data_IF_975342424322
#
_entry.id   IF_975342424322
#
_cell.length_a   1.000
_cell.length_b   1.000
_cell.length_c   1.000
_cell.angle_alpha   90.00
_cell.angle_beta   90.00
_cell.angle_gamma   90.00
#
_symmetry.space_group_name_H-M   'P 1'
#
loop_
_entity.id
_entity.type
_entity.pdbx_description
1 polymer ?
#
# COMPACT_ATOMS: atom_id res chain seq x y z
N UNK A 1 -24.79 1.88 -15.71
CA UNK A 1 -23.68 2.50 -16.43
C UNK A 1 -23.33 1.88 -17.46
N UNK A 2 -24.74 1.51 -18.61
CA UNK A 2 -24.91 0.92 -19.51
C UNK A 2 -23.94 0.15 -19.73
N UNK A 3 -23.77 -0.58 -20.77
CA UNK A 3 -22.95 -1.76 -20.99
C UNK A 3 -21.32 -1.26 -21.03
N UNK A 4 -21.06 -1.78 -20.75
CA UNK A 4 -19.01 -1.77 -20.54
C UNK A 4 -18.64 -1.78 -21.98
N UNK A 5 -16.97 -1.53 -21.98
CA UNK A 5 -16.13 -1.34 -21.28
C UNK A 5 -15.82 -0.72 -19.98
N UNK A 6 -15.96 -0.62 -18.88
CA UNK A 6 -15.53 0.20 -17.78
C UNK A 6 -14.11 0.11 -17.40
N UNK A 7 -13.93 1.37 -16.82
CA UNK A 7 -12.56 1.52 -16.23
C UNK A 7 -12.37 0.66 -15.10
N UNK A 8 -11.28 0.21 -14.60
CA UNK A 8 -11.43 -0.95 -13.52
C UNK A 8 -10.25 -0.20 -12.43
N UNK A 9 -10.71 -0.71 -11.67
CA UNK A 9 -10.17 -0.54 -10.08
C UNK A 9 -9.77 -1.66 -9.55
N UNK A 10 -8.09 -2.16 -9.74
CA UNK A 10 -7.86 -3.70 -8.87
C UNK A 10 -7.73 -3.21 -7.51
N UNK A 11 -8.73 -3.89 -6.35
CA UNK A 11 -8.67 -3.57 -5.20
C UNK A 11 -7.46 -4.89 -4.69
N UNK A 12 -6.71 -4.67 -4.24
CA UNK A 12 -5.14 -5.84 -4.06
C UNK A 12 -5.13 -5.69 -2.60
N UNK A 13 -4.64 -6.96 -2.28
CA UNK A 13 -4.04 -7.05 -0.56
C UNK A 13 -2.82 -7.74 -1.03
N UNK A 14 -3.09 -8.84 -1.78
CA UNK A 14 -2.27 -10.19 -2.35
C UNK A 14 -1.40 -10.82 -1.44
N UNK A 15 -1.09 -10.71 -0.42
CA UNK A 15 -0.03 -10.31 1.13
C UNK A 15 -0.55 -11.79 1.31
N UNK A 16 0.43 -12.84 2.19
CA UNK A 16 0.07 -13.94 3.10
C UNK A 16 -0.82 -13.71 3.86
N UNK A 17 -1.20 -14.36 4.47
CA UNK A 17 -2.40 -14.70 5.97
C UNK A 17 -3.93 -13.60 5.50
N UNK A 18 -4.02 -13.78 4.61
CA UNK A 18 -5.21 -12.45 3.82
C UNK A 18 -5.71 -13.52 2.86
N UNK A 19 -7.05 -13.96 2.90
CA UNK A 19 -8.27 -13.78 1.84
C UNK A 19 -9.31 -12.67 1.77
N UNK A 20 -9.17 -12.23 0.78
CA UNK A 20 -10.24 -10.78 0.59
C UNK A 20 -11.38 -11.78 -0.29
N UNK A 21 -11.22 -12.83 -1.21
CA UNK A 21 -12.72 -12.89 -2.09
C UNK A 21 -13.04 -14.20 -1.29
N UNK A 22 -14.33 -13.89 -0.50
CA UNK A 22 -15.05 -14.97 0.37
C UNK A 22 -16.57 -15.17 0.51
N UNK A 23 -17.29 -15.91 0.50
CA UNK A 23 -19.06 -15.69 0.83
C UNK A 23 -18.94 -14.92 1.94
N UNK A 24 -18.91 -13.55 2.19
CA UNK A 24 -18.82 -12.99 3.20
C UNK A 24 -19.74 -11.20 3.09
N UNK A 25 -20.38 -10.89 4.37
CA UNK A 25 -21.38 -9.56 4.15
C UNK A 25 -19.82 -8.70 4.16
N UNK A 26 -18.94 -8.06 4.32
CA UNK A 26 -17.48 -7.99 4.15
C UNK A 26 -17.48 -7.12 2.58
N UNK A 27 -17.83 -8.13 2.23
CA UNK A 27 -17.37 -8.00 0.33
C UNK A 27 -18.73 -7.19 0.26
N UNK A 28 -20.16 -6.90 0.50
CA UNK A 28 -20.85 -6.01 0.11
C UNK A 28 -20.50 -4.26 1.03
N UNK A 29 -20.23 -4.98 2.18
CA UNK A 29 -19.77 -3.53 3.23
C UNK A 29 -17.97 -2.52 2.49
N UNK A 30 -17.42 -3.23 1.67
CA UNK A 30 -16.45 -2.53 1.17
C UNK A 30 -16.59 -0.97 0.62
N UNK A 31 -16.66 0.10 1.46
CA UNK A 31 -16.94 0.99 1.09
C UNK A 31 -16.38 1.98 0.04
N UNK A 32 -15.17 1.97 -0.15
CA UNK A 32 -14.00 2.46 -1.35
C UNK A 32 -14.40 1.51 -2.58
N UNK A 33 -14.54 0.35 -2.43
CA UNK A 33 -15.26 -0.59 -3.59
C UNK A 33 -16.81 0.00 -4.03
N UNK A 34 -17.71 0.61 -3.60
CA UNK A 34 -18.59 0.51 -3.34
C UNK A 34 -18.77 2.37 -4.08
N UNK A 35 -17.78 3.34 -3.31
CA UNK A 35 -17.74 4.70 -4.22
C UNK A 35 -16.97 4.57 -5.10
N UNK A 36 -16.14 3.52 -5.94
CA UNK A 36 -15.93 3.80 -6.87
C UNK A 36 -16.55 3.26 -7.69
N UNK A 37 -17.28 2.05 -7.28
CA UNK A 37 -18.45 1.54 -8.23
C UNK A 37 -19.63 2.76 -8.44
N UNK A 38 -20.05 3.63 -7.61
CA UNK A 38 -21.20 4.67 -7.62
C UNK A 38 -20.14 5.64 -8.83
N UNK A 39 -19.26 5.57 -8.57
CA UNK A 39 -18.37 6.75 -9.41
C UNK A 39 -18.51 6.72 -10.91
N UNK A 40 -18.26 5.24 -11.18
CA UNK A 40 -18.57 4.28 -12.92
C UNK A 40 -17.47 3.55 -12.85
N UNK A 41 -16.88 3.14 -12.29
CA UNK A 41 -16.00 2.11 -12.17
C UNK A 41 -16.23 0.39 -12.01
N UNK A 42 -15.64 -0.40 -12.48
CA UNK A 42 -15.78 -1.74 -12.51
C UNK A 42 -14.98 -1.89 -11.09
N UNK A 43 -14.73 -2.71 -9.95
CA UNK A 43 -14.00 -3.12 -8.86
C UNK A 43 -13.72 -4.70 -9.18
N UNK A 44 -12.40 -4.64 -8.91
CA UNK A 44 -11.76 -6.40 -9.14
C UNK A 44 -11.27 -6.51 -7.89
N UNK A 45 -11.69 -7.72 -7.41
CA UNK A 45 -10.89 -8.40 -6.22
C UNK A 45 -10.44 -9.59 -6.89
N UNK A 46 -8.72 -10.11 -6.65
CA UNK A 46 -8.55 -11.09 -7.02
C UNK A 46 -7.37 -11.92 -5.60
N UNK A 47 -7.64 -12.98 -5.31
CA UNK A 47 -6.72 -13.98 -4.45
C UNK A 47 -6.00 -14.56 -5.08
N UNK A 48 -4.73 -13.98 -5.52
CA UNK A 48 -3.54 -14.37 -6.16
C UNK A 48 -3.00 -15.63 -5.38
N UNK A 49 -1.96 -15.95 -6.52
CA UNK A 49 -1.01 -17.03 -5.24
C UNK A 49 -0.17 -16.42 -4.03
N UNK A 50 0.06 -17.07 -3.34
CA UNK A 50 0.54 -16.16 -1.76
C UNK A 50 -0.55 -16.16 -0.78
N UNK A 51 -1.55 -15.89 -1.22
CA UNK A 51 -3.11 -15.75 -0.54
C UNK A 51 -3.52 -17.43 0.73
N UNK A 52 -4.36 -16.75 1.58
CA UNK A 52 -4.39 -17.48 2.42
C UNK A 52 -6.08 -18.73 2.18
N UNK A 53 -5.92 -19.68 3.00
CA UNK A 53 -7.15 -20.85 2.63
C UNK A 53 -7.15 -21.28 1.70
N UNK A 54 -5.92 -22.02 0.90
CA UNK A 54 -5.83 -22.67 -0.13
C UNK A 54 -4.65 -23.71 -0.18
N UNK A 55 -4.21 -23.75 1.09
CA UNK A 55 -3.41 -25.12 1.21
C UNK A 55 -1.85 -24.14 1.56
N UNK A 56 -0.55 -24.71 1.96
CA UNK A 56 0.44 -24.33 1.89
C UNK A 56 1.08 -24.19 1.25
N UNK A 57 1.00 -25.36 -0.37
CA UNK A 57 1.07 -25.37 -1.62
C UNK A 57 1.41 -24.03 -2.32
N UNK A 58 0.21 -23.56 -1.69
CA UNK A 58 -0.82 -21.99 -2.58
C UNK A 58 -0.42 -20.95 -2.36
N UNK A 59 0.05 -20.96 -0.79
CA UNK A 59 0.50 -19.81 -0.11
C UNK A 59 1.94 -19.43 -0.18
N UNK A 60 2.71 -20.63 -0.18
CA UNK A 60 4.53 -20.98 -0.18
C UNK A 60 4.93 -20.42 -1.36
N UNK A 61 3.91 -20.54 -2.67
CA UNK A 61 4.38 -20.18 -4.49
C UNK A 61 5.37 -18.89 -4.01
N UNK A 62 5.11 -17.92 -3.40
CA UNK A 62 5.73 -16.57 -3.45
C UNK A 62 7.11 -16.37 -2.34
N UNK A 63 7.52 -17.88 -1.65
CA UNK A 63 8.74 -17.81 -0.74
C UNK A 63 9.83 -17.51 -1.61
N UNK A 64 10.40 -16.66 -1.42
CA UNK A 64 11.62 -16.25 -1.86
C UNK A 64 11.75 -15.04 -2.99
N UNK A 65 10.42 -14.86 -3.40
CA UNK A 65 9.76 -14.18 -4.58
C UNK A 65 8.43 -13.10 -4.65
N UNK A 66 8.83 -12.21 -3.31
CA UNK A 66 7.62 -11.30 -3.03
C UNK A 66 7.46 -10.34 -4.24
N UNK A 67 6.32 -10.34 -4.53
CA UNK A 67 5.98 -9.16 -5.65
C UNK A 67 6.14 -9.88 -7.17
N UNK A 68 6.28 -11.04 -7.52
CA UNK A 68 6.41 -11.45 -8.82
C UNK A 68 5.02 -12.22 -9.42
N UNK A 69 4.78 -13.39 -8.17
CA UNK A 69 3.90 -13.98 -8.90
C UNK A 69 2.51 -12.83 -8.25
N UNK A 70 2.68 -12.52 -7.79
CA UNK A 70 1.28 -11.85 -7.52
C UNK A 70 0.84 -10.65 -8.63
N UNK A 71 2.07 -10.18 -9.13
CA UNK A 71 1.72 -8.82 -9.95
C UNK A 71 0.85 -10.11 -11.33
N UNK A 72 1.72 -11.06 -11.71
CA UNK A 72 1.32 -12.01 -12.93
C UNK A 72 -0.44 -12.62 -12.73
N UNK A 73 -0.57 -12.53 -11.19
CA UNK A 73 -2.31 -13.20 -11.19
C UNK A 73 -3.11 -11.70 -11.32
N UNK A 74 -2.58 -10.74 -10.83
CA UNK A 74 -3.22 -10.02 -11.13
C UNK A 74 -2.97 -9.09 -12.75
N UNK A 75 -2.34 -9.61 -13.18
CA UNK A 75 -2.43 -9.06 -14.68
C UNK A 75 -3.14 -10.05 -15.01
N UNK A 76 -3.00 -11.37 -15.43
CA UNK A 76 -4.01 -12.07 -15.34
C UNK A 76 -5.62 -11.93 -15.21
N UNK A 77 -5.90 -11.75 -14.46
CA UNK A 77 -7.04 -11.31 -14.00
C UNK A 77 -7.52 -9.84 -14.62
N UNK A 78 -6.84 -8.93 -14.72
CA UNK A 78 -7.24 -7.50 -15.48
C UNK A 78 -7.60 -8.06 -16.91
N UNK A 79 -6.61 -9.23 -17.93
CA UNK A 79 -6.83 -9.97 -18.87
C UNK A 79 -7.74 -10.20 -19.42
N UNK A 80 -8.28 -11.42 -18.55
CA UNK A 80 -9.64 -12.07 -18.65
C UNK A 80 -10.72 -11.25 -18.54
N UNK A 81 -10.79 -9.79 -17.47
CA UNK A 81 -11.82 -8.94 -17.43
C UNK A 81 -12.15 -7.81 -18.87
N UNK A 82 -10.68 -7.87 -19.19
CA UNK A 82 -10.64 -7.35 -21.31
C UNK A 82 -11.27 -8.27 -22.26
N UNK A 83 -11.36 -9.29 -22.21
CA UNK A 83 -11.34 -10.27 -23.08
C UNK A 83 -12.81 -10.38 -23.00
N UNK A 84 -13.63 -10.18 -21.94
CA UNK A 84 -14.61 -10.17 -21.56
C UNK A 84 -15.73 -9.07 -22.01
N UNK A 85 -14.88 -8.28 -22.27
CA UNK A 85 -15.77 -6.60 -22.75
C UNK A 85 -16.23 -5.92 -20.87
N UNK A 86 -15.78 -6.54 -20.25
CA UNK A 86 -15.96 -5.71 -18.86
C UNK A 86 -14.98 -4.48 -18.43
N UNK A 87 -13.76 -4.92 -18.80
CA UNK A 87 -12.74 -4.08 -18.31
C UNK A 87 -12.34 -2.94 -19.35
N UNK A 88 -11.90 -1.74 -19.59
CA UNK A 88 -11.36 -1.47 -20.66
C UNK A 88 -9.51 -1.65 -20.72
N UNK A 89 -8.94 -1.80 -21.74
CA UNK A 89 -7.37 -2.04 -21.47
C UNK A 89 -6.80 -0.51 -21.04
N UNK A 90 -6.95 0.29 -21.24
CA UNK A 90 -6.02 1.29 -21.39
C UNK A 90 -6.56 2.19 -20.24
N UNK A 91 -7.95 2.13 -19.81
CA UNK A 91 -7.97 2.61 -18.15
C UNK A 91 -7.98 1.58 -16.65
N UNK A 92 -6.89 1.43 -16.49
CA UNK A 92 -6.62 0.35 -15.14
C UNK A 92 -5.98 0.99 -14.54
N UNK A 93 -6.79 0.85 -12.91
CA UNK A 93 -5.78 1.67 -12.03
C UNK A 93 -5.52 0.66 -11.08
N UNK A 94 -4.94 0.31 -10.22
CA UNK A 94 -4.84 -0.26 -8.48
C UNK A 94 -4.23 0.11 -7.54
N UNK A 95 -5.22 -0.15 -6.31
CA UNK A 95 -5.01 0.02 -4.76
C UNK A 95 -5.50 -0.43 -4.01
N UNK A 96 -4.10 -0.54 -2.89
CA UNK A 96 -4.21 -1.31 -1.77
C UNK A 96 -2.96 -0.56 -0.18
N UNK A 97 -3.61 -0.90 0.26
CA UNK A 97 -2.67 -0.64 1.50
C UNK A 97 -1.87 -1.62 2.39
N UNK A 98 -1.09 -1.44 2.97
CA UNK A 98 0.22 -2.47 3.33
C UNK A 98 0.84 -3.37 2.30
N UNK A 99 0.87 -4.12 2.48
CA UNK A 99 1.38 -5.76 1.40
C UNK A 99 0.41 -5.38 0.08
N UNK A 100 -0.75 -4.73 0.39
CA UNK A 100 -1.18 -4.00 -0.78
C UNK A 100 -0.74 -2.65 -1.42
N UNK A 101 -0.56 -2.06 -0.53
CA UNK A 101 0.30 -0.81 -1.10
C UNK A 101 1.58 -1.19 -2.16
N UNK A 102 2.39 -2.13 -1.55
CA UNK A 102 3.07 -2.47 -1.84
C UNK A 102 2.83 -3.50 -3.06
N UNK A 103 1.86 -3.77 -3.28
CA UNK A 103 1.74 -4.80 -4.66
C UNK A 103 0.58 -3.95 -5.49
N UNK A 104 0.37 -3.01 -5.27
CA UNK A 104 -0.05 -1.64 -5.84
C UNK A 104 1.22 -0.84 -6.75
N UNK A 105 2.17 -0.81 -5.87
CA UNK A 105 3.50 0.03 -6.61
C UNK A 105 3.82 -0.98 -7.60
N UNK A 106 4.23 -2.66 -6.98
CA UNK A 106 5.05 -3.52 -8.16
C UNK A 106 3.83 -3.45 -9.18
N UNK A 107 3.12 -3.55 -9.34
CA UNK A 107 2.13 -3.56 -10.60
C UNK A 107 2.37 -2.30 -11.33
N UNK A 108 2.26 -1.34 -11.03
CA UNK A 108 2.53 -0.16 -11.64
C UNK A 108 3.83 0.01 -12.39
N UNK A 109 5.12 -0.85 -11.54
CA UNK A 109 6.48 -0.50 -12.09
C UNK A 109 6.76 -1.67 -13.01
N UNK A 110 6.13 -2.86 -12.66
CA UNK A 110 6.28 -4.27 -13.27
C UNK A 110 5.55 -4.36 -14.48
N UNK A 111 4.28 -3.89 -14.55
CA UNK A 111 3.44 -4.15 -15.82
C UNK A 111 2.46 -2.89 -16.12
N UNK A 112 3.94 -2.16 -16.59
CA UNK A 112 3.49 -0.78 -17.12
C UNK A 112 2.46 -0.49 -18.26
N UNK A 113 2.48 -1.72 -18.93
CA UNK A 113 1.50 -1.64 -20.13
C UNK A 113 -0.29 -1.94 -19.75
N UNK A 114 -0.02 -2.24 -18.14
CA UNK A 114 -1.32 -3.14 -17.81
C UNK A 114 -2.06 -1.65 -17.00
N UNK A 115 -1.36 -1.61 -16.26
CA UNK A 115 -1.50 -0.68 -15.18
C UNK A 115 -1.45 1.17 -15.16
N UNK A 116 -2.30 1.88 -15.08
CA UNK A 116 -2.04 2.94 -15.95
C UNK A 116 -2.17 4.08 -14.50
N UNK A 117 -2.70 3.67 -13.31
CA UNK A 117 -2.72 4.39 -12.13
C UNK A 117 -2.58 3.62 -11.01
N UNK A 118 -1.46 3.64 -10.28
CA UNK A 118 -1.79 3.19 -8.58
C UNK A 118 -1.90 4.25 -7.38
N UNK A 119 -2.39 3.51 -6.25
CA UNK A 119 -2.79 4.34 -4.82
C UNK A 119 -1.96 3.30 -4.32
N UNK A 120 -0.53 3.51 -3.57
CA UNK A 120 -0.09 3.20 -2.66
C UNK A 120 -0.04 3.25 -1.18
N UNK A 121 -0.72 2.59 -0.43
CA UNK A 121 -0.95 3.05 1.30
C UNK A 121 0.05 2.38 1.74
N UNK A 122 0.23 3.14 2.81
CA UNK A 122 2.12 2.44 3.60
C UNK A 122 2.29 1.26 3.05
N UNK A 123 2.86 1.61 2.08
CA UNK A 123 3.48 0.41 1.06
C UNK A 123 5.10 0.04 1.48
N UNK A 124 5.26 -0.82 1.95
CA UNK A 124 6.79 -1.86 1.99
C UNK A 124 7.11 -1.71 0.33
N UNK A 125 8.21 -0.96 0.36
CA UNK A 125 9.09 -0.23 -0.83
C UNK A 125 10.45 -1.14 -0.91
N UNK A 126 10.85 -1.91 0.34
CA UNK A 126 12.07 -2.50 -0.24
C UNK A 126 12.31 -3.44 1.15
N UNK A 127 12.32 -5.18 1.64
CA UNK A 127 12.22 -5.46 2.28
C UNK A 127 13.40 -6.01 3.08
N UNK A 128 14.75 -5.28 3.14
CA UNK A 128 15.60 -4.92 4.09
C UNK A 128 14.60 -3.69 5.12
N UNK A 129 13.75 -3.23 5.01
CA UNK A 129 13.08 -2.56 5.51
C UNK A 129 12.71 -2.68 6.53
N UNK A 130 11.86 -3.79 6.83
CA UNK A 130 10.65 -4.13 7.70
C UNK A 130 11.43 -5.58 8.41
N UNK A 131 10.12 -6.02 9.22
CA UNK A 131 10.88 -6.73 10.69
C UNK A 131 11.33 -8.62 10.25
N UNK A 132 12.10 -9.06 11.14
CA UNK A 132 12.81 -10.15 10.89
C UNK A 132 12.01 -11.03 10.96
N UNK A 133 10.94 -10.98 11.31
CA UNK A 133 9.74 -12.70 11.96
C UNK A 133 9.31 -12.65 10.74
N UNK A 134 8.70 -11.42 9.97
CA UNK A 134 7.71 -11.53 8.69
C UNK A 134 8.74 -12.21 7.62
N UNK A 135 9.70 -10.91 7.09
CA UNK A 135 10.47 -10.82 6.06
C UNK A 135 11.55 -12.71 6.20
N UNK A 136 12.22 -12.67 6.84
CA UNK A 136 12.92 -13.80 7.17
C UNK A 136 11.95 -15.15 6.69
N UNK A 137 10.72 -15.13 7.02
CA UNK A 137 9.66 -16.63 6.82
C UNK A 137 9.64 -16.59 5.54
N UNK A 138 9.69 -15.48 4.72
CA UNK A 138 8.70 -15.15 3.31
C UNK A 138 10.21 -15.21 2.52
N UNK A 139 11.33 -14.71 2.71
CA UNK A 139 11.81 -14.53 1.79
C UNK A 139 13.52 -15.05 2.40
N UNK A 140 13.93 -15.63 3.36
CA UNK A 140 14.99 -15.87 4.04
C UNK A 140 16.32 -15.12 4.08
N UNK A 141 17.09 -15.48 5.02
CA UNK A 141 18.18 -13.82 5.05
C UNK A 141 18.54 -12.94 3.80
N UNK A 142 19.21 -11.92 3.90
CA UNK A 142 19.53 -11.37 2.86
C UNK A 142 20.87 -12.07 2.63
N UNK A 143 21.31 -12.82 3.09
CA UNK A 143 23.07 -13.04 2.30
C UNK A 143 22.61 -14.33 1.54
N UNK A 144 21.36 -14.97 1.96
CA UNK A 144 20.62 -16.30 1.08
C UNK A 144 19.66 -16.29 0.14
N UNK A 145 19.22 -15.00 -0.08
CA UNK A 145 18.46 -14.55 -1.16
C UNK A 145 18.40 -13.36 -1.43
N UNK A 146 19.78 -12.53 -2.14
CA UNK A 146 20.31 -11.35 -2.75
C UNK A 146 19.57 -10.99 -3.44
N UNK A 147 19.30 -11.45 -4.64
CA UNK A 147 18.63 -11.40 -5.59
C UNK A 147 16.95 -11.50 -5.50
N UNK A 148 16.53 -12.15 -4.50
CA UNK A 148 14.86 -11.83 -3.82
C UNK A 148 15.00 -10.97 -3.68
N UNK A 149 15.70 -10.79 -2.88
CA UNK A 149 15.57 -9.01 -2.29
C UNK A 149 15.37 -8.21 -2.95
N UNK A 150 16.30 -8.13 -4.12
CA UNK A 150 16.41 -6.64 -4.95
C UNK A 150 15.46 -7.03 -6.04
N UNK A 151 15.04 -8.39 -6.25
CA UNK A 151 13.25 -8.15 -7.42
C UNK A 151 12.47 -7.89 -6.66
N UNK A 152 12.11 -7.95 -5.15
CA UNK A 152 11.09 -7.84 -4.55
C UNK A 152 11.10 -6.51 -3.83
N UNK A 153 12.35 -5.68 -4.43
CA UNK A 153 12.15 -4.38 -4.12
C UNK A 153 11.69 -3.37 -5.24
N UNK A 154 10.72 -2.42 -4.67
CA UNK A 154 9.94 -1.52 -5.86
C UNK A 154 10.90 -0.77 -6.24
N UNK A 155 12.10 -0.30 -5.48
CA UNK A 155 13.07 0.28 -6.01
C UNK A 155 13.92 0.20 -7.55
N UNK A 156 14.07 -1.28 -8.03
CA UNK A 156 14.56 -1.69 -8.98
C UNK A 156 13.68 -1.52 -10.06
N UNK A 157 12.38 -1.59 -10.10
CA UNK A 157 11.59 -1.69 -10.64
C UNK A 157 10.73 -0.23 -11.80
N UNK A 158 11.59 0.89 -10.75
CA UNK A 158 10.58 2.70 -10.96
C UNK A 158 11.18 2.85 -12.06
N UNK A 159 12.42 2.43 -12.78
CA UNK A 159 12.63 3.07 -14.15
C UNK A 159 11.45 2.87 -15.24
N UNK A 160 10.62 1.66 -15.13
CA UNK A 160 10.11 1.12 -15.91
C UNK A 160 8.60 1.97 -16.13
N UNK A 161 8.12 2.47 -15.02
CA UNK A 161 7.18 3.11 -14.14
C UNK A 161 6.30 3.83 -15.74
N UNK A 162 5.57 4.08 -16.19
CA UNK A 162 4.98 4.55 -17.25
C UNK A 162 3.97 5.63 -16.52
N UNK A 163 3.03 5.06 -16.13
CA UNK A 163 1.85 5.45 -15.26
C UNK A 163 1.81 6.79 -14.15
N UNK A 164 0.73 7.14 -13.36
CA UNK A 164 0.39 7.90 -12.22
C UNK A 164 0.90 6.85 -10.89
N UNK A 165 1.38 7.67 -10.01
CA UNK A 165 1.58 6.85 -8.50
C UNK A 165 1.03 8.15 -7.45
N UNK A 166 -0.12 7.80 -6.92
CA UNK A 166 -0.03 8.33 -5.73
C UNK A 166 0.17 7.39 -4.27
N UNK A 167 1.01 7.97 -3.64
CA UNK A 167 1.78 7.61 -2.47
C UNK A 167 0.97 8.61 -1.43
N UNK A 168 0.77 7.05 -0.01
CA UNK A 168 -0.37 7.50 0.82
C UNK A 168 0.28 7.34 2.49
N UNK A 169 0.50 7.78 3.44
CA UNK A 169 1.62 7.47 4.75
C UNK A 169 1.17 8.10 5.76
N UNK A 170 0.91 7.71 6.53
CA UNK A 170 1.06 7.99 7.95
C UNK A 170 2.75 8.01 8.47
N UNK A 171 2.88 9.36 8.91
CA UNK A 171 4.37 10.10 9.51
C UNK A 171 4.84 9.03 10.02
N UNK A 172 3.80 8.69 11.46
CA UNK A 172 4.44 7.88 12.38
C UNK A 172 3.99 6.67 12.57
N UNK A 173 3.97 6.12 10.96
CA UNK A 173 3.70 4.66 11.24
C UNK A 173 4.58 3.87 11.78
N UNK A 174 4.94 3.33 13.11
CA UNK A 174 5.61 2.20 14.00
C UNK A 174 6.31 0.41 13.06
N UNK A 175 4.78 0.48 12.06
CA UNK A 175 4.90 -0.57 11.78
C UNK A 175 5.98 -1.24 10.17
N UNK A 176 4.97 0.04 9.24
CA UNK A 176 5.64 0.60 7.90
C UNK A 176 6.82 1.55 8.10
N UNK A 177 8.10 1.78 8.89
CA UNK A 177 8.38 3.36 8.60
C UNK A 177 8.22 3.95 7.62
N UNK A 178 7.59 5.08 7.67
CA UNK A 178 7.81 6.21 6.75
C UNK A 178 9.15 6.15 5.78
N UNK A 179 10.22 5.23 6.42
CA UNK A 179 11.90 5.60 5.38
C UNK A 179 11.13 4.76 4.36
N UNK A 180 10.49 3.99 4.22
CA UNK A 180 9.90 3.11 2.97
C UNK A 180 9.35 4.14 1.96
N UNK A 181 8.51 5.20 2.16
CA UNK A 181 8.16 6.26 1.13
C UNK A 181 9.47 6.77 1.00
N UNK A 182 9.91 7.83 1.84
CA UNK A 182 11.37 8.40 2.02
C UNK A 182 12.31 7.67 0.97
N UNK A 183 13.02 6.89 0.71
CA UNK A 183 13.29 5.87 0.54
C UNK A 183 12.68 5.20 -1.52
N UNK A 184 11.26 5.64 -1.35
CA UNK A 184 11.06 5.41 -2.44
C UNK A 184 11.04 6.74 -3.41
N UNK A 185 10.83 7.74 -2.78
CA UNK A 185 10.65 9.08 -3.34
C UNK A 185 12.20 9.50 -3.58
N UNK A 186 13.24 8.81 -2.70
CA UNK A 186 14.34 9.17 -3.52
C UNK A 186 14.98 8.44 -4.49
N UNK A 187 13.98 7.52 -4.71
CA UNK A 187 14.51 6.47 -6.13
C UNK A 187 13.76 6.92 -7.69
N UNK A 188 12.02 7.37 -7.08
CA UNK A 188 11.84 8.16 -7.93
C UNK A 188 12.25 9.46 -8.89
N UNK A 189 12.67 10.46 -7.74
CA UNK A 189 13.78 11.33 -8.24
C UNK A 189 14.92 11.32 -8.97
N UNK A 190 15.47 10.35 -8.72
CA UNK A 190 16.57 9.57 -9.28
C UNK A 190 16.30 9.47 -10.71
N UNK A 191 15.18 8.22 -11.16
CA UNK A 191 14.64 8.35 -12.14
C UNK A 191 13.70 9.69 -12.91
N UNK A 192 13.91 10.35 -12.63
CA UNK A 192 13.04 11.39 -13.44
C UNK A 192 11.21 11.26 -13.46
N UNK A 193 10.91 10.54 -12.59
CA UNK A 193 9.83 9.64 -12.45
C UNK A 193 8.22 10.75 -11.25
N UNK A 194 7.31 11.13 -11.64
CA UNK A 194 6.51 12.02 -11.44
C UNK A 194 5.67 11.02 -9.95
N UNK A 195 5.60 11.11 -8.99
CA UNK A 195 4.40 11.02 -7.85
C UNK A 195 3.59 11.83 -7.63
N UNK A 196 2.51 11.57 -6.79
CA UNK A 196 1.90 12.43 -5.82
C UNK A 196 2.29 11.72 -4.04
N UNK A 197 1.70 12.54 -3.34
CA UNK A 197 2.20 12.07 -1.76
C UNK A 197 1.13 12.50 -0.95
N UNK A 198 0.28 11.76 -0.35
CA UNK A 198 -0.67 12.39 0.27
C UNK A 198 -0.28 11.53 2.24
N UNK A 199 0.22 12.70 2.61
CA UNK A 199 0.81 12.53 4.19
C UNK A 199 0.24 12.78 5.24
N UNK A 200 -0.16 11.75 6.28
CA UNK A 200 -1.12 12.02 7.23
C UNK A 200 0.15 11.86 8.53
N UNK A 201 0.72 13.62 9.07
CA UNK A 201 1.56 13.97 10.02
C UNK A 201 1.48 12.52 11.65
N UNK A 202 -0.16 13.18 11.73
CA UNK A 202 -0.55 12.38 12.93
C UNK A 202 -1.46 10.81 12.79
N UNK A 203 -0.74 10.37 11.76
CA UNK A 203 -1.31 9.26 11.68
C UNK A 203 -0.44 7.77 12.10
N UNK A 204 -0.96 7.02 11.96
CA UNK A 204 0.16 5.31 11.92
C UNK A 204 -0.37 4.79 10.46
N UNK A 205 -0.08 3.37 10.97
CA UNK A 205 -0.10 2.31 9.27
C UNK A 205 -1.49 2.77 8.96
N UNK A 206 -2.47 3.13 9.32
CA UNK A 206 -3.91 3.50 8.43
C UNK A 206 -4.70 4.59 9.45
N UNK A 207 -4.77 5.84 8.23
CA UNK A 207 -5.77 6.95 9.54
C UNK A 207 -7.01 6.47 10.21
N UNK A 208 -6.50 6.67 11.57
CA UNK A 208 -8.02 5.86 11.99
C UNK A 208 -9.27 6.81 12.83
N UNK A 209 -8.32 8.67 12.59
CA UNK A 209 -9.71 9.80 13.10
C UNK A 209 -10.39 10.06 11.51
N UNK A 210 -11.82 9.89 12.12
CA UNK A 210 -13.13 9.67 10.90
C UNK A 210 -12.65 10.86 9.76
N UNK A 211 -12.04 12.80 10.46
CA UNK A 211 -11.98 13.42 9.41
C UNK A 211 -10.53 13.18 8.43
N UNK A 212 -9.82 11.97 8.88
CA UNK A 212 -8.80 11.46 7.79
C UNK A 212 -8.79 10.63 7.34
N UNK A 213 -9.57 9.68 7.53
CA UNK A 213 -10.22 8.75 6.87
C UNK A 213 -11.03 9.23 5.26
N UNK A 214 -11.83 9.84 5.92
CA UNK A 214 -13.26 10.57 4.97
C UNK A 214 -12.18 11.86 3.48
N UNK A 215 -11.14 12.31 4.16
CA UNK A 215 -10.02 12.72 3.58
C UNK A 215 -9.84 11.97 2.86
N UNK A 216 -8.86 10.97 3.14
CA UNK A 216 -7.86 9.90 2.73
C UNK A 216 -9.06 8.94 1.22
N UNK A 217 -10.33 8.70 1.55
CA UNK A 217 -10.72 8.27 0.33
C UNK A 217 -11.53 9.43 -0.46
N UNK A 218 -12.16 10.82 -0.20
CA UNK A 218 -12.03 11.51 -0.95
C UNK A 218 -10.66 11.68 -1.75
N UNK A 219 -9.66 12.23 -1.25
CA UNK A 219 -8.57 11.76 -2.38
C UNK A 219 -8.01 10.93 -3.23
N UNK A 220 -8.67 9.78 -2.66
CA UNK A 220 -8.07 8.60 -3.27
C UNK A 220 -9.29 8.56 -4.54
N UNK A 221 -10.11 8.34 -4.59
CA UNK A 221 -11.67 8.48 -5.65
C UNK A 221 -11.47 9.81 -6.15
N UNK A 222 -10.89 11.10 -6.00
CA UNK A 222 -10.68 12.39 -6.58
C UNK A 222 -9.70 11.88 -7.75
N UNK A 223 -8.71 10.94 -7.27
CA UNK A 223 -7.11 10.83 -8.13
C UNK A 223 -7.80 9.51 -8.98
N UNK A 224 -8.56 8.61 -8.99
CA UNK A 224 -9.21 7.68 -9.80
C UNK A 224 -9.70 8.08 -10.60
N UNK A 225 -10.53 9.30 -10.63
CA UNK A 225 -11.73 10.05 -11.66
C UNK A 225 -10.98 10.75 -12.42
N UNK A 226 -9.92 11.82 -11.72
CA UNK A 226 -9.06 12.28 -12.56
C UNK A 226 -8.07 11.69 -13.62
N UNK A 227 -7.97 10.67 -13.31
CA UNK A 227 -6.30 10.00 -14.11
C UNK A 227 -7.14 8.77 -15.12
N UNK A 228 -8.08 8.30 -15.03
CA UNK A 228 -9.23 7.56 -15.46
C UNK A 228 -10.30 7.59 -16.02
N UNK A 229 -11.25 8.68 -15.83
CA UNK A 229 -12.38 8.84 -16.40
C UNK A 229 -12.37 9.39 -17.10
N UNK A 230 -11.50 10.87 -16.79
CA UNK A 230 -11.61 11.99 -17.96
C UNK A 230 -9.90 11.79 -18.91
N UNK A 231 -10.66 10.26 -20.43
CA UNK A 231 -9.45 10.00 -21.11
C UNK A 231 -9.15 11.19 -21.62
N UNK A 232 -7.38 11.59 -21.64
CA UNK A 232 -6.67 12.53 -22.30
C UNK A 232 -7.44 13.56 -23.69
N UNK A 233 -8.24 14.46 -23.03
CA UNK A 233 -9.16 15.67 -23.57
C UNK A 233 -9.12 16.68 -22.11
N UNK A 234 -8.60 17.72 -22.20
CA UNK A 234 -8.66 18.72 -21.37
C UNK A 234 -10.01 19.60 -21.04
N UNK A 235 -11.08 19.00 -20.34
CA UNK A 235 -12.11 19.00 -19.87
C UNK A 235 -11.97 19.38 -18.87
N UNK A 236 -12.31 20.44 -18.32
CA UNK A 236 -12.01 21.14 -16.73
C UNK A 236 -13.01 19.91 -15.46
N UNK A 237 -11.93 19.77 -14.99
CA UNK A 237 -12.75 19.06 -13.65
C UNK A 237 -12.65 19.99 -12.59
N UNK A 238 -14.02 20.94 -12.57
CA UNK A 238 -14.25 21.88 -11.41
C UNK A 238 -14.04 21.11 -10.07
N UNK A 239 -12.70 21.59 -9.16
CA UNK A 239 -12.18 21.08 -8.14
C UNK A 239 -13.67 21.20 -7.60
N UNK A 240 -14.07 20.74 -6.67
CA UNK A 240 -15.55 20.93 -5.43
C UNK A 240 -14.55 21.58 -4.46
N UNK A 241 -15.33 22.52 -3.44
CA UNK A 241 -14.47 23.52 -2.92
C UNK A 241 -14.55 22.74 -1.76
N UNK A 242 -13.19 22.67 -0.92
CA UNK A 242 -13.14 21.98 0.29
C UNK A 242 -14.29 22.48 1.39
N UNK A 243 -15.01 21.79 2.08
CA UNK A 243 -15.61 21.87 3.20
C UNK A 243 -15.03 22.16 3.50
N UNK A 244 -14.62 23.57 3.94
CA UNK A 244 -14.16 23.83 5.75
C UNK A 244 -15.04 23.85 6.71
N UNK A 245 -14.77 22.63 7.16
CA UNK A 245 -15.09 22.47 8.87
C UNK A 245 -15.02 23.75 9.68
N UNK A 246 -15.75 24.80 10.06
CA UNK A 246 -16.16 25.62 10.44
C UNK A 246 -16.30 24.33 12.17
N UNK A 247 -15.64 24.00 12.86
CA UNK A 247 -16.07 23.66 13.91
C UNK A 247 -16.18 25.02 14.75
N UNK A 248 -17.16 25.07 15.44
CA UNK A 248 -17.57 26.26 15.91
C UNK A 248 -16.92 25.73 17.65
N UNK A 249 -15.61 26.56 17.41
CA UNK A 249 -15.38 26.16 19.09
C UNK A 249 -16.24 27.36 20.28
N UNK A 250 -17.08 26.95 20.87
CA UNK A 250 -17.91 27.67 21.81
C UNK A 250 -16.70 28.05 23.17
N UNK A 251 -16.12 28.97 23.12
CA UNK A 251 -15.55 29.32 24.68
C UNK A 251 -16.27 29.31 25.93
N UNK A 252 -15.47 28.62 26.88
CA UNK A 252 -16.43 28.29 28.09
C UNK A 252 -16.03 29.17 28.88
N UNK A 253 -16.83 29.90 28.85
CA UNK A 253 -17.40 31.49 30.22
C UNK A 253 -16.41 31.06 30.98
N UNK A 254 -14.96 31.86 31.26
CA UNK A 254 -14.84 32.31 32.41
C UNK A 254 -14.53 33.67 32.85
N UNK A 255 -15.37 34.38 33.56
CA UNK A 255 -15.46 35.96 33.59
C UNK A 255 -13.97 36.23 34.09
N UNK A 256 -13.46 37.14 33.08
CA UNK A 256 -12.77 38.76 34.24
C UNK A 256 -12.77 39.67 33.22
N UNK A 257 -13.07 40.72 33.93
CA UNK A 257 -13.56 42.01 34.06
C UNK A 257 -12.48 43.08 33.82
N UNK A 258 -13.11 44.08 32.37
CA UNK A 258 -12.25 45.12 32.17
C UNK A 258 -10.76 45.26 31.63
N UNK A 259 -11.15 46.01 30.32
CA UNK A 259 -10.53 47.57 30.38
C UNK A 259 -10.75 47.88 29.01
N UNK A 260 -11.34 48.82 28.66
CA UNK A 260 -11.89 49.58 27.59
C UNK A 260 -10.49 50.45 27.13
N UNK A 261 -10.67 50.65 25.65
CA UNK A 261 -8.99 51.14 24.87
C UNK A 261 -9.30 51.28 23.82
N UNK A 262 -9.78 52.44 23.05
CA UNK A 262 -9.84 52.35 21.90
C UNK A 262 -9.12 52.77 21.05
N UNK A 263 -8.29 52.53 19.63
CA UNK A 263 -7.71 53.02 19.17
C UNK A 263 -7.48 52.51 17.54
N UNK A 264 -8.35 53.60 16.44
CA UNK A 264 -7.66 52.60 15.27
C UNK A 264 -6.57 53.13 15.00
N UNK A 265 -5.64 52.60 13.65
CA UNK A 265 -5.34 53.35 12.36
C UNK A 265 -4.77 52.12 11.58
N UNK A 266 -4.75 51.90 10.74
CA UNK A 266 -3.60 51.97 9.28
C UNK A 266 -2.74 50.29 9.42
N UNK A 267 -3.39 49.98 8.01
CA UNK A 267 -2.22 48.73 7.08
C UNK A 267 -1.14 49.95 6.13
N UNK A 268 -0.42 49.74 6.45
CA UNK A 268 0.25 49.76 5.34
C UNK A 268 1.27 48.59 4.80
N UNK A 269 1.49 48.07 3.61
CA UNK A 269 2.39 47.00 3.21
C UNK A 269 3.73 47.42 2.73
N UNK A 270 4.34 46.99 2.79
CA UNK A 270 5.59 46.97 2.38
C UNK A 270 6.34 45.51 1.47
N UNK A 271 6.61 45.61 0.48
CA UNK A 271 7.66 44.50 -0.43
C UNK A 271 9.01 45.28 -0.70
N UNK A 272 10.07 44.48 0.01
CA UNK A 272 10.90 44.60 -0.92
C UNK A 272 11.69 43.64 -0.99
N UNK A 273 12.20 43.90 -2.53
CA UNK A 273 13.17 42.23 -3.35
C UNK A 273 14.32 42.96 -3.86
N UNK A 274 15.22 41.69 -3.68
CA UNK A 274 16.21 42.26 -4.72
C UNK A 274 18.17 42.90 -3.98
N UNK A 275 18.54 41.30 -3.45
CA UNK A 275 19.71 41.38 -4.32
C UNK A 275 21.24 42.38 -3.96
N UNK A 276 22.43 41.56 -3.91
CA UNK A 276 23.73 42.09 -4.01
C UNK A 276 24.60 42.83 -3.46
N UNK A 277 25.30 42.55 -2.50
CA UNK A 277 27.05 42.82 -2.36
C UNK A 277 27.91 41.97 -1.84
N UNK A 278 29.32 41.56 -2.71
CA UNK A 278 29.76 40.52 -1.54
C UNK A 278 30.86 41.31 -1.16
N UNK A 279 31.60 40.56 -0.99
CA UNK A 279 33.42 40.53 -0.16
C UNK A 279 34.11 41.78 0.76
N UNK A 280 33.96 41.50 1.88
CA UNK A 280 35.55 41.58 1.99
C UNK A 280 35.77 41.14 3.83
N UNK A 281 37.43 40.80 3.83
CA UNK A 281 37.91 40.73 5.17
C UNK A 281 37.77 40.87 6.93
N UNK A 282 38.26 39.63 7.42
CA UNK A 282 39.06 38.93 7.91
C UNK A 282 40.08 39.48 9.25
N UNK A 283 39.54 38.32 10.45
CA UNK A 283 40.74 38.20 11.28
C UNK A 283 40.56 38.93 12.07
N UNK A 284 39.79 38.73 14.07
CA UNK A 284 40.80 38.54 15.41
C UNK A 284 40.43 37.27 15.53
N UNK A 285 41.00 36.67 16.46
CA UNK A 285 41.53 35.40 17.15
C UNK A 285 40.50 35.75 18.66
N UNK A 286 39.85 34.12 18.91
CA UNK A 286 40.86 33.33 19.16
C UNK A 286 40.37 32.19 20.45
N UNK A 287 39.73 30.93 20.08
CA UNK A 287 39.73 30.19 21.48
C UNK A 287 39.79 28.67 21.12
N UNK A 288 40.78 28.27 22.38
CA UNK A 288 41.42 26.93 22.43
C UNK A 288 40.75 25.92 22.50
N UNK A 289 40.91 24.70 21.68
CA UNK A 289 40.32 23.36 21.56
C UNK A 289 41.33 22.80 22.81
N UNK A 290 41.11 21.64 23.42
CA UNK A 290 41.87 20.72 24.57
C UNK A 290 41.26 19.41 23.63
N UNK A 291 42.12 18.39 23.99
CA UNK A 291 41.81 17.02 23.14
C UNK A 291 41.22 15.91 24.14
N UNK A 292 41.05 14.76 23.10
CA UNK A 292 40.57 13.62 22.91
C UNK A 292 40.18 12.97 24.37
N UNK A 293 38.73 12.09 24.82
CA UNK A 293 38.85 11.12 25.65
C UNK A 293 37.85 10.21 24.48
N UNK A 294 38.33 9.12 24.19
CA UNK A 294 37.21 8.20 23.75
C UNK A 294 36.66 7.64 24.69
N UNK A 295 35.40 7.12 24.79
CA UNK A 295 34.57 6.56 25.23
C UNK A 295 33.79 5.35 24.04
N UNK A 296 33.90 4.07 24.97
CA UNK A 296 33.41 2.86 24.25
C UNK A 296 32.01 2.50 24.22
N UNK A 297 31.52 2.15 22.88
CA UNK A 297 30.14 1.86 22.61
C UNK A 297 29.69 0.43 23.14
N UNK A 298 29.78 0.25 24.09
CA UNK A 298 29.34 -1.26 24.92
C UNK A 298 28.81 -1.32 26.16
N UNK A 299 28.59 0.28 27.12
CA UNK A 299 27.70 0.23 28.05
C UNK A 299 26.46 0.33 27.93
N UNK A 300 25.69 0.22 27.06
CA UNK A 300 24.38 0.41 26.88
C UNK A 300 23.20 -0.63 26.51
N UNK A 301 23.94 -2.16 26.95
CA UNK A 301 23.30 -3.13 26.24
C UNK A 301 23.23 -3.70 27.61
N UNK A 302 23.78 -3.47 28.79
CA UNK A 302 23.36 -4.05 29.99
C UNK A 302 21.94 -3.93 31.36
N UNK A 303 21.24 -2.77 30.77
CA UNK A 303 19.63 -2.55 31.44
C UNK A 303 18.80 -2.46 30.95
N UNK A 304 18.07 -3.55 30.39
CA UNK A 304 16.96 -3.97 30.35
C UNK A 304 16.51 -5.22 30.48
N UNK A 305 17.19 -6.08 31.45
CA UNK A 305 17.13 -7.44 32.30
C UNK A 305 16.47 -6.56 33.39
N UNK A 306 15.02 -6.65 33.82
CA UNK A 306 14.27 -6.75 34.67
C UNK A 306 12.06 -6.39 34.05
N UNK A 307 12.00 -6.90 34.43
CA UNK A 307 10.38 -7.06 34.12
C UNK A 307 9.34 -7.54 33.07
N UNK A 308 9.47 -8.70 33.06
CA UNK A 308 8.37 -9.45 32.13
C UNK A 308 7.42 -10.11 32.90
N UNK A 309 5.77 -9.24 32.50
CA UNK A 309 4.91 -9.86 33.50
C UNK A 309 4.37 -11.50 32.89
N UNK A 310 4.27 -12.59 33.60
CA UNK A 310 3.70 -14.22 33.20
C UNK A 310 2.51 -14.14 32.06
N UNK A 311 2.65 -15.31 31.20
CA UNK A 311 1.75 -15.66 30.03
C UNK A 311 1.34 -16.75 30.87
N UNK A 312 -0.66 -17.03 30.24
CA UNK A 312 -1.26 -17.98 30.81
C UNK A 312 -0.64 -19.26 30.22
N UNK A 313 -0.89 -20.21 30.47
CA UNK A 313 -0.75 -21.73 30.57
C UNK A 313 -2.17 -22.31 29.95
N UNK A 314 -1.79 -22.97 28.45
CA UNK A 314 -2.56 -23.74 27.85
C UNK A 314 -1.68 -25.47 27.75
N UNK A 315 -2.19 -26.64 28.29
CA UNK A 315 -1.59 -27.87 28.35
C UNK A 315 -1.38 -28.60 26.75
N UNK A 316 -0.22 -29.21 26.97
CA UNK A 316 0.07 -30.35 26.04
C UNK A 316 -0.87 -30.97 26.33
N UNK A 317 -1.40 -31.76 25.11
CA UNK A 317 -1.71 -33.43 24.52
C UNK A 317 -0.11 -33.59 23.86
N UNK A 318 0.37 -34.39 23.77
CA UNK A 318 1.05 -35.39 22.82
C UNK A 318 0.26 -36.22 22.30
N UNK A 319 1.14 -36.15 21.05
CA UNK A 319 1.25 -37.59 20.21
C UNK A 319 2.31 -37.91 19.54
N UNK A 320 2.82 -38.98 19.88
CA UNK A 320 4.43 -39.56 18.93
C UNK A 320 3.73 -39.90 17.63
N UNK A 321 4.23 -40.28 16.26
CA UNK A 321 4.96 -40.79 15.38
C UNK A 321 5.88 -40.99 14.77
N UNK A 322 6.27 -41.74 14.17
CA UNK A 322 7.92 -42.47 13.88
C UNK A 322 8.22 -41.45 12.33
N UNK A 323 9.60 -41.39 12.19
CA UNK A 323 10.26 -40.84 11.21
C UNK A 323 10.71 -41.98 10.09
N UNK A 324 10.76 -41.73 8.85
CA UNK A 324 11.68 -42.15 7.88
C UNK A 324 12.51 -41.64 7.19
N UNK A 325 14.26 -41.90 6.88
CA UNK A 325 14.75 -41.68 5.61
C UNK A 325 14.37 -42.19 4.57
N UNK A 326 14.99 -41.43 3.67
CA UNK A 326 15.14 -42.44 2.54
C UNK A 326 15.51 -41.33 1.02
N UNK A 327 16.72 -41.10 0.75
CA UNK A 327 17.33 -41.02 -0.09
C UNK A 327 16.80 -40.42 -1.47
N UNK A 328 17.86 -39.20 -1.96
CA UNK A 328 17.93 -38.54 -3.04
C UNK A 328 17.83 -39.69 -4.48
N UNK A 329 16.88 -39.18 -5.62
CA UNK A 329 17.89 -39.96 -6.87
C UNK A 329 17.28 -39.08 -7.54
N UNK A 330 18.23 -38.59 -8.77
CA UNK A 330 18.30 -37.62 -10.04
C UNK A 330 17.87 -38.38 -11.18
N UNK A 331 16.59 -38.14 -11.72
CA UNK A 331 16.60 -38.65 -13.29
C UNK A 331 16.43 -37.23 -14.25
N UNK A 332 17.05 -36.38 -15.11
CA UNK A 332 16.59 -35.61 -16.31
C UNK A 332 16.54 -36.24 -17.21
N UNK A 333 14.90 -35.32 -18.09
CA UNK A 333 14.81 -35.28 -19.52
C UNK A 333 14.00 -36.17 -20.18
N UNK A 334 13.11 -35.69 -21.38
CA UNK A 334 13.21 -34.45 -21.93
C UNK A 334 11.83 -34.13 -22.28
N UNK A 335 11.33 -33.26 -22.70
CA UNK A 335 10.33 -32.32 -22.83
C UNK A 335 9.30 -32.86 -24.52
N UNK A 336 8.42 -33.34 -24.09
CA UNK A 336 6.99 -33.19 -25.35
C UNK A 336 5.58 -33.07 -24.66
N UNK A 337 4.99 -32.14 -25.52
CA UNK A 337 3.85 -32.01 -25.93
C UNK A 337 2.56 -32.51 -24.88
N UNK A 338 1.94 -31.81 -24.33
CA UNK A 338 0.56 -31.82 -23.93
C UNK A 338 -0.57 -30.71 -23.66
N UNK A 339 -1.31 -31.01 -24.40
CA UNK A 339 -2.48 -30.04 -24.64
C UNK A 339 -3.70 -30.06 -23.98
N UNK A 340 -4.11 -29.18 -23.98
CA UNK A 340 -4.81 -28.81 -22.79
C UNK A 340 -6.28 -29.23 -22.86
N UNK A 341 -7.14 -29.62 -21.74
CA UNK A 341 -8.77 -30.18 -21.74
C UNK A 341 -9.71 -29.00 -21.54
N UNK A 342 -10.12 -29.22 -22.40
CA UNK A 342 -11.60 -28.29 -22.60
C UNK A 342 -12.65 -28.58 -21.63
N UNK A 343 -12.93 -27.66 -20.75
CA UNK A 343 -14.28 -27.69 -19.96
C UNK A 343 -15.66 -27.89 -20.36
N UNK A 344 -16.24 -28.89 -20.52
CA UNK A 344 -17.31 -28.58 -20.62
C UNK A 344 -18.39 -27.85 -19.50
N UNK A 345 -19.42 -27.05 -19.84
CA UNK A 345 -20.32 -26.52 -18.33
C UNK A 345 -21.53 -28.08 -18.20
N UNK A 346 -21.90 -27.80 -17.01
CA UNK A 346 -22.93 -28.42 -16.58
C UNK A 346 -24.56 -27.69 -16.75
N UNK A 347 -25.51 -28.90 -16.82
CA UNK A 347 -26.39 -28.18 -17.25
C UNK A 347 -27.17 -27.72 -16.27
N UNK A 348 -28.58 -26.49 -17.03
CA UNK A 348 -29.46 -25.97 -16.00
C UNK A 348 -30.32 -26.88 -14.86
N UNK A 349 -30.31 -26.64 -13.66
CA UNK A 349 -31.66 -27.07 -12.72
C UNK A 349 -32.55 -26.07 -12.95
N UNK A 350 -33.96 -26.52 -13.61
CA UNK A 350 -34.70 -26.06 -13.59
C UNK A 350 -35.70 -26.09 -11.91
N UNK A 351 -35.88 -25.22 -11.19
CA UNK A 351 -36.80 -24.87 -9.84
C UNK A 351 -38.20 -25.37 -9.87
N UNK A 352 -38.63 -26.02 -8.96
CA UNK A 352 -39.93 -26.57 -8.87
C UNK A 352 -40.30 -26.29 -7.09
N UNK A 353 -41.51 -25.79 -6.95
CA UNK A 353 -41.95 -25.16 -5.35
C UNK A 353 -42.46 -26.72 -4.64
N UNK A 354 -41.72 -26.39 -3.00
CA UNK A 354 -42.33 -27.64 -2.43
C UNK A 354 -43.49 -27.08 -1.47
N UNK A 355 -44.42 -27.28 -1.44
CA UNK A 355 -45.64 -27.30 -0.62
C UNK A 355 -45.69 -28.29 0.50
N UNK A 356 -45.94 -27.71 1.59
CA UNK A 356 -45.66 -27.71 2.98
C UNK A 356 -46.95 -28.66 3.52
N UNK A 357 -47.23 -29.86 4.54
CA UNK A 357 -48.24 -29.82 5.45
C UNK A 357 -48.06 -29.72 6.58
N UNK A 358 -49.17 -29.12 7.07
CA UNK A 358 -48.92 -28.94 8.66
C UNK A 358 -48.96 -30.48 9.39
N UNK A 359 -48.68 -30.00 10.40
CA UNK A 359 -48.89 -30.98 11.81
C UNK A 359 -47.98 -30.76 12.54
#
# INVERSE_FOLDING_TARGET
HGPGPYPLACAVYGGPHVQRVQRSYSQCTDMRAQRLCSLGFAVVKCDNRGSSRRGLSFEGTIKHRLGHWEVLDQVTAVRYLVQHNIADPRRVGVYGWSYGGYLSAMCLCRAPDVFSVAVAGAPVTSWDGYDTHYTERYMGLPSQNTRGYREAAVFDHVSNMKGKLMIVHGLIDENVHFRHTARLINRLIAAGKDYDLLLFPEERHSPRRLRDRVYMEQRISDYFVRNLMHGTAGGGYQQHPHPHTHYNHQPSNTNETALVGSTSVATTSLTINHHDAMHQQQNNSGLVVPPNKSTNLLDYQQQQHQHCPQTNHYHHHHHHTNGYNGQQQQLQQPLSSLSCPVLVPPASYNSHPYNHPRH
#
